data_IF_105487805491
#
_entry.id   IF_105487805491
#
_cell.length_a   1.000
_cell.length_b   1.000
_cell.length_c   1.000
_cell.angle_alpha   90.00
_cell.angle_beta   90.00
_cell.angle_gamma   90.00
#
_symmetry.space_group_name_H-M   'P 1'
#
loop_
_entity.id
_entity.type
_entity.pdbx_description
1 polymer ?
#
# COMPACT_ATOMS: atom_id res chain seq x y z
N UNK A 1 3.28 10.79 -21.26
CA UNK A 1 2.38 9.97 -20.20
C UNK A 1 2.68 9.99 -19.09
N UNK A 2 1.93 9.75 -18.19
CA UNK A 2 2.26 9.56 -16.59
C UNK A 2 2.24 8.24 -16.53
N UNK A 3 3.01 7.07 -15.62
CA UNK A 3 3.03 6.14 -15.35
C UNK A 3 3.55 5.69 -13.58
N UNK A 4 2.32 5.08 -13.30
CA UNK A 4 2.19 4.65 -11.79
C UNK A 4 2.50 3.30 -11.15
N UNK A 5 3.71 3.25 -11.13
CA UNK A 5 3.76 2.01 -9.96
C UNK A 5 2.69 1.11 -9.17
N UNK A 6 1.83 -0.04 -9.11
CA UNK A 6 1.01 -0.26 -8.03
C UNK A 6 0.79 -1.37 -7.68
N UNK A 7 0.24 -2.22 -6.46
CA UNK A 7 0.31 -3.63 -6.36
C UNK A 7 -1.26 -3.68 -5.54
N UNK A 8 -2.01 -4.44 -6.23
CA UNK A 8 -3.13 -4.30 -5.65
C UNK A 8 -3.22 -5.94 -4.92
N UNK A 9 -3.94 -6.00 -3.41
CA UNK A 9 -3.78 -6.85 -2.91
C UNK A 9 -4.92 -7.08 -2.03
N UNK A 10 -5.86 -8.20 -2.16
CA UNK A 10 -7.40 -8.39 -2.00
C UNK A 10 -6.90 -8.72 -0.49
N UNK A 11 -8.29 -8.25 0.61
CA UNK A 11 -7.91 -8.63 1.73
C UNK A 11 -8.41 -9.50 1.63
N UNK A 12 -9.39 -10.28 1.75
CA UNK A 12 -9.59 -11.93 1.89
C UNK A 12 -9.58 -12.30 0.74
N UNK A 13 -9.22 -13.54 0.15
CA UNK A 13 -9.22 -14.47 -1.36
C UNK A 13 -9.13 -15.77 -0.69
N UNK A 14 -8.04 -16.18 -1.57
CA UNK A 14 -6.83 -17.67 -1.36
C UNK A 14 -6.58 -17.85 0.10
N UNK A 15 -6.33 -16.34 0.42
CA UNK A 15 -5.53 -16.82 1.90
C UNK A 15 -6.55 -15.89 3.56
N UNK A 16 -6.43 -16.14 4.54
CA UNK A 16 -6.92 -15.65 5.57
C UNK A 16 -6.60 -13.84 5.98
N UNK A 17 -7.13 -13.23 6.28
CA UNK A 17 -6.71 -11.40 6.28
C UNK A 17 -6.07 -11.33 7.29
N UNK A 18 -5.35 -12.43 8.05
CA UNK A 18 -4.41 -12.36 8.72
C UNK A 18 -2.92 -12.37 8.07
N UNK A 19 -2.79 -13.02 7.08
CA UNK A 19 -1.84 -13.81 5.95
C UNK A 19 -1.69 -12.10 5.02
N UNK A 20 -2.45 -11.38 4.56
CA UNK A 20 -2.73 -10.08 3.90
C UNK A 20 -1.86 -8.96 4.41
N UNK A 21 -2.20 -9.18 6.22
CA UNK A 21 -1.46 -7.56 6.53
C UNK A 21 0.59 -8.27 6.58
N UNK A 22 0.92 -9.22 6.50
CA UNK A 22 2.11 -9.94 6.39
C UNK A 22 2.92 -10.15 4.66
N UNK A 23 1.77 -9.99 3.79
CA UNK A 23 1.81 -9.46 2.39
C UNK A 23 1.65 -7.88 2.33
N UNK A 24 1.23 -6.83 2.58
CA UNK A 24 1.52 -5.64 2.86
C UNK A 24 2.60 -5.30 3.56
N UNK A 25 3.27 -5.93 4.22
CA UNK A 25 4.63 -5.36 5.21
C UNK A 25 5.60 -5.78 3.96
N UNK A 26 5.57 -6.35 3.37
CA UNK A 26 6.52 -7.37 2.68
C UNK A 26 6.44 -6.63 1.21
N UNK A 27 5.41 -6.36 1.10
CA UNK A 27 5.06 -5.57 -0.30
C UNK A 27 5.55 -3.92 -0.03
N UNK A 28 5.15 -3.58 0.89
CA UNK A 28 5.49 -2.32 0.96
C UNK A 28 6.98 -2.00 1.03
N UNK A 29 7.56 -2.82 1.86
CA UNK A 29 9.15 -2.46 1.89
C UNK A 29 9.45 -3.06 0.47
N UNK A 30 9.32 -3.71 -0.12
CA UNK A 30 9.96 -4.14 -1.36
C UNK A 30 9.64 -2.70 -1.97
N UNK A 31 8.82 -2.11 -2.35
CA UNK A 31 8.57 -0.72 -2.36
C UNK A 31 9.57 0.27 -2.25
N UNK A 32 9.71 0.55 -0.96
CA UNK A 32 10.66 1.45 -0.11
C UNK A 32 12.37 1.01 -0.93
N UNK A 33 12.56 -0.70 -0.73
CA UNK A 33 14.01 -0.64 -1.52
C UNK A 33 14.09 -0.18 -2.87
N UNK A 34 13.18 -0.65 -3.70
CA UNK A 34 13.21 -0.33 -4.89
C UNK A 34 12.88 1.08 -5.21
N UNK A 35 12.81 2.13 -4.15
CA UNK A 35 12.78 3.62 -4.44
C UNK A 35 14.18 3.60 -4.03
N UNK A 36 14.85 3.44 -3.39
CA UNK A 36 16.23 3.48 -3.35
C UNK A 36 16.51 3.31 -4.57
N UNK A 37 17.12 2.19 -5.54
CA UNK A 37 17.46 2.08 -6.67
C UNK A 37 16.80 2.33 -8.11
N UNK A 38 15.50 3.07 -7.68
CA UNK A 38 14.95 3.56 -8.99
C UNK A 38 14.44 4.84 -8.34
N UNK A 39 14.94 6.40 -8.22
CA UNK A 39 14.32 7.50 -7.39
C UNK A 39 13.17 7.91 -8.16
N UNK A 40 13.08 7.72 -9.24
CA UNK A 40 11.98 7.84 -10.07
C UNK A 40 10.37 7.28 -10.27
N UNK A 41 10.45 6.34 -9.62
CA UNK A 41 9.26 5.37 -8.98
C UNK A 41 8.41 5.70 -8.10
N UNK A 42 7.39 6.41 -8.50
CA UNK A 42 6.19 6.76 -8.12
C UNK A 42 5.18 5.30 -7.55
N UNK A 43 4.49 5.31 -6.42
CA UNK A 43 4.12 4.25 -6.09
C UNK A 43 2.81 4.55 -5.50
N UNK A 44 1.33 3.94 -6.07
CA UNK A 44 0.19 4.51 -5.34
C UNK A 44 -0.38 2.73 -4.68
N UNK A 45 -0.98 3.04 -3.61
CA UNK A 45 -2.02 1.72 -2.98
C UNK A 45 -3.43 2.29 -2.34
N UNK A 46 -4.35 1.39 -3.00
CA UNK A 46 -5.57 1.94 -2.76
C UNK A 46 -6.27 1.52 -1.70
N UNK A 47 -6.10 0.51 -0.59
CA UNK A 47 -6.86 0.53 0.44
C UNK A 47 -6.41 0.88 1.61
N UNK A 48 -6.71 1.38 2.34
CA UNK A 48 -6.45 2.33 3.55
C UNK A 48 -6.91 1.10 4.88
N UNK A 49 -7.42 0.61 4.78
CA UNK A 49 -7.46 -0.27 5.79
C UNK A 49 -5.93 -1.20 5.78
N UNK A 50 -5.33 -1.27 4.70
CA UNK A 50 -3.82 -2.07 5.17
C UNK A 50 -2.96 -1.20 5.70
N UNK A 51 -3.39 0.17 5.30
CA UNK A 51 -2.19 1.33 5.98
C UNK A 51 -2.78 1.27 7.32
N UNK A 52 -4.36 1.55 7.84
CA UNK A 52 -4.56 1.56 9.58
C UNK A 52 -3.59 0.28 10.33
N UNK A 53 -3.29 -0.79 9.25
CA UNK A 53 -2.81 -2.36 10.15
C UNK A 53 -1.54 -1.89 10.07
N UNK A 54 -0.95 -1.60 9.42
CA UNK A 54 0.18 -1.03 9.04
C UNK A 54 1.18 0.13 10.18
N UNK A 55 0.05 0.68 10.35
CA UNK A 55 0.13 2.06 11.62
C UNK A 55 0.27 1.63 12.64
N UNK A 56 -0.79 0.59 12.77
CA UNK A 56 -1.07 -0.34 14.66
C UNK A 56 -0.02 -1.27 14.56
N UNK A 57 0.27 -1.98 13.56
CA UNK A 57 1.30 -3.10 14.01
C UNK A 57 2.82 -3.04 13.29
N UNK A 58 3.43 -1.57 12.77
CA UNK A 58 4.64 -1.27 12.23
C UNK A 58 5.11 -0.19 11.92
N UNK A 59 4.72 0.75 13.38
CA UNK A 59 4.96 2.33 13.19
C UNK A 59 5.95 2.48 12.27
N UNK A 60 7.24 1.75 12.41
CA UNK A 60 8.35 2.87 12.13
C UNK A 60 8.02 2.41 10.09
N UNK A 61 7.89 1.75 10.05
CA UNK A 61 7.08 1.61 8.04
C UNK A 61 6.47 2.27 7.99
N UNK A 62 5.27 2.65 8.66
CA UNK A 62 4.48 3.55 8.30
C UNK A 62 4.93 5.04 8.37
N UNK A 63 5.29 5.36 9.64
CA UNK A 63 6.76 6.20 9.12
C UNK A 63 7.46 6.49 7.86
N UNK A 64 8.21 5.52 7.71
CA UNK A 64 8.86 5.51 6.29
C UNK A 64 7.63 6.07 4.99
N UNK A 65 6.54 5.47 4.89
CA UNK A 65 5.88 5.33 4.05
C UNK A 65 4.99 7.20 4.34
N UNK A 66 5.06 7.64 5.19
CA UNK A 66 4.44 9.24 5.45
C UNK A 66 5.78 10.13 4.88
N UNK A 67 6.80 9.56 5.28
CA UNK A 67 7.78 9.82 4.36
C UNK A 67 8.09 10.27 2.76
N UNK A 68 7.99 9.13 2.37
CA UNK A 68 7.82 9.45 0.53
C UNK A 68 6.36 9.77 0.07
N UNK A 69 5.62 9.88 1.01
CA UNK A 69 4.06 10.69 0.97
C UNK A 69 4.16 12.00 0.72
N UNK A 70 5.30 12.43 1.95
CA UNK A 70 5.48 14.17 1.82
C UNK A 70 6.85 14.55 0.42
N UNK A 71 7.72 13.29 0.31
CA UNK A 71 8.26 13.02 -1.02
C UNK A 71 7.68 13.12 -2.56
N UNK A 72 6.22 13.07 -2.47
CA UNK A 72 5.81 12.42 -3.40
C UNK A 72 6.09 11.81 -3.86
N UNK A 73 6.60 10.17 -3.66
CA UNK A 73 7.19 9.22 -4.47
C UNK A 73 6.31 8.09 -4.04
N UNK A 74 4.92 8.29 -3.23
CA UNK A 74 3.92 7.41 -2.43
C UNK A 74 2.58 8.32 -2.80
N UNK A 75 1.78 7.61 -3.14
CA UNK A 75 0.33 8.17 -3.44
C UNK A 75 -0.57 7.05 -2.70
N UNK A 76 -1.72 7.90 -1.91
CA UNK A 76 -2.62 7.13 -1.83
C UNK A 76 -3.86 7.40 -2.66
N UNK A 77 -4.88 6.49 -2.81
CA UNK A 77 -5.48 6.37 -4.50
C UNK A 77 -6.95 5.39 -3.73
N UNK A 78 -7.85 5.72 -4.62
CA UNK A 78 -9.14 5.51 -4.49
C UNK A 78 -10.21 5.80 -3.06
N UNK A 79 -9.41 6.20 -2.18
CA UNK A 79 -10.11 7.02 -1.11
C UNK A 79 -11.35 6.11 -0.45
N UNK A 80 -11.53 4.85 -0.67
CA UNK A 80 -12.29 3.83 0.14
C UNK A 80 -11.68 3.05 0.64
N UNK A 81 -12.11 2.51 1.99
CA UNK A 81 -11.56 2.13 3.20
C UNK A 81 -11.26 0.89 3.17
N UNK A 82 -11.61 0.06 1.66
CA UNK A 82 -11.28 -0.93 1.18
C UNK A 82 -11.69 -0.98 -0.36
N UNK A 83 -11.79 -1.85 -1.41
CA UNK A 83 -11.85 -1.96 -2.55
C UNK A 83 -13.23 -2.68 -2.70
N UNK A 84 -14.73 -2.33 -2.80
CA UNK A 84 -15.75 -3.16 -2.42
C UNK A 84 -16.05 -3.48 -3.75
N UNK A 85 -16.86 -4.30 -4.06
CA UNK A 85 -17.98 -4.69 -4.74
C UNK A 85 -19.11 -3.35 -4.99
N UNK A 86 -19.61 -2.94 -6.20
CA UNK A 86 -20.53 -1.95 -6.24
C UNK A 86 -21.88 -2.50 -6.69
N UNK A 87 -21.69 -3.67 -6.97
CA UNK A 87 -23.47 -4.02 -7.69
C UNK A 87 -24.58 -4.24 -6.63
N UNK A 88 -23.61 -5.31 -5.54
CA UNK A 88 -24.30 -6.36 -4.49
C UNK A 88 -24.00 -5.41 -3.42
N UNK A 89 -23.46 -4.22 -3.41
CA UNK A 89 -23.73 -3.50 -1.88
C UNK A 89 -25.13 -2.95 -1.50
#
# INVERSE_FOLDING_TARGET
MHLLGHAHLDLAWLWPIAETWDLADRTFRSVLQLQQEFPDLIFGHSSPALYAWIEQHRPALFAEIQAQIAAGRWEVIAGLWVEPEFNTV
#
